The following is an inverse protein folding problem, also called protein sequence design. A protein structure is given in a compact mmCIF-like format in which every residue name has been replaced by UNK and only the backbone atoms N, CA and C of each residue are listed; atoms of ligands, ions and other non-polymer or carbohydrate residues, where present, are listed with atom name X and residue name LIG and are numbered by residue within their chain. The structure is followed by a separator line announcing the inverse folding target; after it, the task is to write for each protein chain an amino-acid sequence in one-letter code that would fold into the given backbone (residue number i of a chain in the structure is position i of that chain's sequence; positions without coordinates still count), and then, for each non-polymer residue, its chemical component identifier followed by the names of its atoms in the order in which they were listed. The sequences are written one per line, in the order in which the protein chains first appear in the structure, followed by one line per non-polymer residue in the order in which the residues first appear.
data_IF_575725568574
#
_entry.id   IF_575725568574
#
_cell.length_a   1.000
_cell.length_b   1.000
_cell.length_c   1.000
_cell.angle_alpha   90.00
_cell.angle_beta   90.00
_cell.angle_gamma   90.00
#
_symmetry.space_group_name_H-M   'P 1'
#
loop_
_entity.id
_entity.type
_entity.pdbx_description
1 polymer ?
#
# COMPACT_ATOMS: atom_id res chain seq x y z
N UNK A 1 6.97 -22.51 -16.31
CA UNK A 1 7.15 -21.37 -15.90
C UNK A 1 7.68 -21.10 -14.79
N UNK A 2 8.65 -20.40 -13.94
CA UNK A 2 9.14 -20.14 -13.26
C UNK A 2 7.67 -18.97 -12.88
N UNK A 3 6.97 -19.33 -12.01
CA UNK A 3 5.79 -18.25 -11.25
C UNK A 3 6.67 -17.43 -10.18
N UNK A 4 6.15 -16.59 -10.25
CA UNK A 4 6.34 -15.44 -9.25
C UNK A 4 5.04 -14.79 -8.47
N UNK A 5 5.49 -13.93 -7.22
CA UNK A 5 3.90 -13.15 -6.40
C UNK A 5 4.56 -11.54 -6.33
N UNK A 6 3.91 -10.86 -7.12
CA UNK A 6 3.78 -9.62 -6.71
C UNK A 6 3.39 -9.03 -5.16
N UNK A 7 4.30 -8.61 -4.55
CA UNK A 7 3.85 -7.99 -2.88
C UNK A 7 3.77 -6.25 -3.08
N UNK A 8 2.60 -5.91 -2.41
CA UNK A 8 2.94 -4.73 -2.70
C UNK A 8 1.63 -4.18 -1.16
N UNK A 9 1.60 -2.44 -1.16
CA UNK A 9 0.84 -2.54 -0.18
C UNK A 9 0.66 -0.37 -0.51
N UNK A 10 0.21 -0.31 1.28
CA UNK A 10 -0.17 1.13 1.07
C UNK A 10 -0.53 2.33 -0.16
N UNK A 11 -1.61 1.17 -0.74
CA UNK A 11 -1.76 2.57 -2.02
C UNK A 11 -2.95 3.39 -2.11
N UNK A 12 -3.26 3.75 -0.73
CA UNK A 12 -4.07 5.04 0.03
C UNK A 12 -4.98 5.31 -1.54
N UNK A 13 -6.29 5.28 -1.50
CA UNK A 13 -6.50 5.30 -2.85
C UNK A 13 -6.16 6.08 -4.14
N UNK A 14 -5.03 5.47 -4.32
CA UNK A 14 -4.48 6.08 -5.53
C UNK A 14 -4.76 5.48 -6.21
N UNK A 15 -5.82 5.16 -7.68
CA UNK A 15 -6.11 4.49 -8.53
C UNK A 15 -5.09 4.26 -9.62
N UNK A 16 -4.79 5.72 -9.86
CA UNK A 16 -3.96 5.41 -11.16
C UNK A 16 -1.88 5.11 -10.50
N UNK A 17 -1.89 5.06 -9.79
CA UNK A 17 -1.02 4.34 -9.47
C UNK A 17 -0.83 2.61 -9.44
N UNK A 18 -1.87 2.12 -8.86
CA UNK A 18 -2.49 1.04 -8.48
C UNK A 18 -2.69 0.58 -9.80
N UNK A 19 -3.20 1.71 -10.75
CA UNK A 19 -3.19 0.71 -12.42
C UNK A 19 -2.24 0.59 -13.06
N UNK A 20 -1.17 1.58 -12.76
CA UNK A 20 0.16 1.69 -13.14
C UNK A 20 0.72 0.71 -12.45
N UNK A 21 0.91 0.14 -11.66
CA UNK A 21 1.47 -1.05 -10.78
C UNK A 21 0.86 -2.21 -11.69
N UNK A 22 -0.20 -2.35 -12.14
CA UNK A 22 -1.19 -3.91 -12.54
C UNK A 22 -0.24 -3.90 -13.95
N UNK A 23 -0.75 -2.48 -14.80
CA UNK A 23 -0.41 -3.04 -16.00
C UNK A 23 1.59 -3.36 -15.80
N UNK A 24 2.30 -2.62 -14.84
CA UNK A 24 3.38 -3.33 -15.35
C UNK A 24 3.78 -4.83 -14.76
N UNK A 25 2.62 -5.52 -13.85
CA UNK A 25 2.75 -6.79 -13.34
C UNK A 25 1.92 -7.84 -13.70
N UNK A 26 1.27 -7.14 -14.99
CA UNK A 26 0.13 -7.97 -15.93
C UNK A 26 0.94 -9.17 -16.71
N UNK A 27 0.24 -10.09 -16.18
CA UNK A 27 1.22 -11.34 -17.18
C UNK A 27 2.33 -11.65 -17.03
N UNK A 28 3.50 -11.36 -15.67
CA UNK A 28 4.67 -11.38 -15.40
C UNK A 28 4.35 -12.13 -14.42
N UNK A 29 3.14 -11.98 -13.51
CA UNK A 29 3.42 -13.03 -11.87
C UNK A 29 1.86 -14.02 -11.71
N UNK A 30 2.14 -14.57 -11.03
CA UNK A 30 0.78 -15.55 -11.17
C UNK A 30 0.00 -15.35 -10.03
N UNK A 31 -0.10 -14.15 -9.16
CA UNK A 31 -0.78 -13.84 -7.78
C UNK A 31 0.02 -12.55 -7.82
N UNK A 32 -0.77 -12.07 -6.73
CA UNK A 32 -0.30 -10.76 -5.68
C UNK A 32 -1.57 -11.15 -4.40
N UNK A 33 -0.36 -10.32 -3.30
CA UNK A 33 -0.03 -10.08 -2.52
C UNK A 33 -0.65 -8.83 -1.42
N UNK A 34 -1.41 -8.29 -0.90
CA UNK A 34 -1.38 -6.65 -0.26
C UNK A 34 -0.93 -7.17 1.03
N UNK A 35 -0.40 -6.02 1.56
CA UNK A 35 0.43 -5.94 2.80
C UNK A 35 -0.59 -4.34 3.70
N UNK A 36 -1.84 -3.89 3.13
CA UNK A 36 -2.83 -3.22 4.28
C UNK A 36 -2.33 -1.94 2.89
N UNK A 37 -3.17 -0.84 3.76
CA UNK A 37 -3.48 0.51 3.80
C UNK A 37 -3.83 0.34 2.19
N UNK A 38 -4.91 -0.47 1.55
CA UNK A 38 -5.28 0.06 0.36
C UNK A 38 -6.06 1.13 -0.12
N UNK A 39 -6.99 1.94 1.52
CA UNK A 39 -7.32 3.31 1.62
C UNK A 39 -6.55 4.08 2.13
N UNK A 40 -7.73 5.06 2.96
CA UNK A 40 -7.32 6.46 2.94
C UNK A 40 -6.29 7.64 1.80
N UNK A 41 -5.72 9.20 2.21
CA UNK A 41 -5.83 9.89 1.55
C UNK A 41 -6.21 9.90 0.21
N UNK A 42 -5.95 9.16 -0.81
CA UNK A 42 -6.99 9.36 -2.35
C UNK A 42 -8.14 9.65 -2.57
N UNK A 43 -8.94 9.86 -3.38
CA UNK A 43 -10.46 10.19 -3.70
C UNK A 43 -11.14 9.18 -4.37
N UNK A 44 -9.98 7.73 -4.04
CA UNK A 44 -11.05 6.74 -5.23
C UNK A 44 -10.41 5.24 -4.14
N UNK A 45 -11.03 5.03 -2.65
CA UNK A 45 -11.03 4.02 -1.57
C UNK A 45 -11.81 2.65 -1.97
N UNK A 46 -12.85 2.81 -2.29
CA UNK A 46 -13.48 1.73 -2.79
C UNK A 46 -13.50 1.42 -4.04
N UNK A 47 -13.27 1.86 -4.98
CA UNK A 47 -12.60 1.24 -6.28
C UNK A 47 -11.21 0.66 -5.99
N UNK A 48 -10.09 1.21 -5.61
CA UNK A 48 -8.46 0.74 -5.02
C UNK A 48 -9.03 -0.21 -4.52
N UNK A 49 -10.09 -0.92 -3.03
CA UNK A 49 -10.62 -1.67 -2.63
C UNK A 49 -11.26 -2.99 -3.39
N UNK A 50 -12.18 -2.80 -4.52
CA UNK A 50 -12.63 -3.30 -5.45
C UNK A 50 -11.43 -4.27 -6.23
N UNK A 51 -10.50 -2.93 -6.65
CA UNK A 51 -9.03 -3.65 -7.43
C UNK A 51 -8.53 -4.52 -7.03
N UNK A 52 -7.86 -4.09 -5.55
CA UNK A 52 -6.80 -5.04 -5.23
C UNK A 52 -7.86 -6.48 -4.94
N UNK A 53 -8.98 -6.42 -4.31
CA UNK A 53 -9.45 -8.16 -4.59
C UNK A 53 -9.72 -8.91 -5.58
N UNK A 54 -9.69 -8.05 -6.82
CA UNK A 54 -9.65 -8.58 -7.88
C UNK A 54 -8.29 -9.81 -8.17
N UNK A 55 -7.51 -8.64 -7.64
CA UNK A 55 -5.62 -8.88 -8.18
C UNK A 55 -5.85 -10.31 -7.00
N UNK A 56 -5.90 -10.18 -5.99
CA UNK A 56 -5.37 -10.90 -4.12
C UNK A 56 -6.98 -12.40 -4.42
N UNK A 57 -7.78 -12.36 -5.12
CA UNK A 57 -8.86 -13.37 -5.46
C UNK A 57 -9.56 -13.15 -3.98
N UNK A 58 -8.72 -14.05 -3.22
CA UNK A 58 -9.83 -13.78 -1.58
C UNK A 58 -8.95 -13.39 -0.96
N UNK A 59 -10.02 -13.06 0.48
CA UNK A 59 -8.91 -12.40 1.80
C UNK A 59 -7.58 -12.86 1.77
N UNK A 60 -7.08 -13.83 1.68
CA UNK A 60 -6.22 -14.72 2.11
C UNK A 60 -5.04 -13.77 1.16
N UNK A 61 -4.76 -13.31 0.54
CA UNK A 61 -3.78 -12.24 -0.29
C UNK A 61 -3.77 -10.97 0.33
N UNK A 62 -4.53 -10.54 1.01
CA UNK A 62 -5.02 -9.08 1.92
C UNK A 62 -4.31 -9.08 3.26
N UNK A 63 -3.76 -8.20 3.89
CA UNK A 63 -4.09 -7.78 5.25
C UNK A 63 -4.21 -6.44 5.86
N UNK A 64 -5.06 -6.31 6.91
CA UNK A 64 -5.51 -5.37 7.38
C UNK A 64 -4.24 -4.13 7.53
N UNK A 65 -4.07 -2.98 7.18
CA UNK A 65 -3.06 -1.74 7.71
C UNK A 65 -3.87 -0.89 8.47
N UNK A 66 -3.21 -0.19 8.87
CA UNK A 66 -3.72 0.97 9.93
C UNK A 66 -4.60 1.71 9.35
N UNK A 67 -4.79 2.23 7.88
CA UNK A 67 -5.90 3.01 7.28
C UNK A 67 -7.04 2.19 7.05
N UNK A 68 -7.02 0.84 7.24
CA UNK A 68 -8.28 -0.07 7.45
C UNK A 68 -8.80 -0.05 8.53
N UNK A 69 -8.36 0.26 9.61
CA UNK A 69 -8.54 0.32 11.25
C UNK A 69 -8.68 1.74 11.31
N UNK A 70 -8.44 2.61 10.86
CA UNK A 70 -9.64 3.83 11.15
C UNK A 70 -10.79 4.02 10.37
N UNK A 71 -10.85 3.29 9.02
CA UNK A 71 -12.03 3.23 8.39
C UNK A 71 -12.82 2.51 8.74
N UNK A 72 -12.75 1.39 9.64
CA UNK A 72 -13.68 0.58 11.13
C UNK A 72 -13.69 1.11 11.81
N UNK A 73 -13.30 2.15 12.68
CA UNK A 73 -13.40 3.02 13.82
C UNK A 73 -12.85 1.96 14.80
N UNK A 74 -11.93 1.13 14.69
CA UNK A 74 -10.81 0.00 15.23
C UNK A 74 -9.84 1.21 15.94
N UNK A 75 -9.00 2.30 15.82
CA UNK A 75 -8.44 2.58 15.77
C UNK A 75 -8.59 4.41 15.79
N UNK A 76 -8.23 5.42 16.77
CA UNK A 76 -8.54 6.78 17.02
C UNK A 76 -7.94 7.46 16.08
N UNK A 77 -8.99 8.28 15.32
CA UNK A 77 -8.56 9.23 14.10
C UNK A 77 -7.80 10.41 14.85
N UNK A 78 -8.46 11.29 16.39
CA UNK A 78 -7.81 11.99 16.74
C UNK A 78 -6.43 11.81 17.39
N UNK A 79 -5.98 10.49 17.33
CA UNK A 79 -4.51 10.89 17.34
C UNK A 79 -3.83 10.27 16.31
N UNK A 80 -4.17 10.71 15.26
CA UNK A 80 -3.24 10.49 14.23
C UNK A 80 -2.93 12.03 13.87
N UNK A 81 -2.07 12.64 13.17
CA UNK A 81 -0.83 13.57 13.02
C UNK A 81 -2.62 14.25 11.97
N UNK A 82 -2.21 15.64 12.32
CA UNK A 82 -3.11 16.85 11.45
C UNK A 82 -3.54 16.71 10.35
N UNK A 83 -2.12 16.62 9.29
CA UNK A 83 -2.59 15.88 7.71
C UNK A 83 -4.13 14.67 7.77
N UNK A 84 -3.52 13.26 8.50
CA UNK A 84 -4.05 12.58 8.33
C UNK A 84 -5.60 12.78 9.00
N UNK A 85 -6.26 13.60 9.56
CA UNK A 85 -7.46 13.84 10.27
C UNK A 85 -7.38 14.92 8.78
N UNK A 86 -6.94 16.01 8.38
CA UNK A 86 -7.04 16.47 7.02
C UNK A 86 -8.20 16.16 5.85
N UNK A 87 -7.35 15.25 5.75
CA UNK A 87 -7.53 14.02 4.64
C UNK A 87 -9.03 13.12 4.86
N UNK A 88 -9.18 12.33 5.78
CA UNK A 88 -10.12 11.84 6.99
C UNK A 88 -11.29 12.71 6.55
N UNK A 89 -11.25 13.54 7.17
CA UNK A 89 -12.11 14.80 7.49
C UNK A 89 -12.42 15.23 5.95
N UNK A 90 -12.09 15.08 4.79
CA UNK A 90 -12.85 15.04 3.06
C UNK A 90 -13.09 13.90 3.13
N UNK A 91 -14.72 14.30 2.57
CA UNK A 91 -16.00 13.21 1.97
C UNK A 91 -14.99 12.08 1.12
N UNK A 92 -14.79 12.49 -0.28
CA UNK A 92 -14.21 11.63 -0.92
C UNK A 92 -12.79 10.13 -0.39
N UNK A 93 -12.10 10.73 0.11
CA UNK A 93 -11.12 9.95 0.71
C UNK A 93 -11.58 8.65 1.88
N UNK A 94 -13.06 8.83 2.16
CA UNK A 94 -13.83 7.80 2.66
C UNK A 94 -14.08 6.75 2.22
N UNK A 95 -14.03 5.28 2.61
CA UNK A 95 -14.12 4.46 1.61
C UNK A 95 -15.87 3.95 2.29
N UNK A 96 -16.82 3.74 1.11
CA UNK A 96 -18.22 3.69 1.51
C UNK A 96 -18.82 2.47 1.98
N UNK A 97 -18.24 1.44 1.00
CA UNK A 97 -18.84 -0.46 1.43
C UNK A 97 -17.34 -0.82 2.14
N UNK A 98 -17.09 -0.58 3.85
CA UNK A 98 -16.50 -1.20 4.60
C UNK A 98 -16.10 -2.53 4.77
N UNK A 99 -17.22 -3.40 3.89
CA UNK A 99 -18.15 -5.34 3.73
C UNK A 99 -16.41 -5.53 3.31
N UNK A 100 -15.45 -4.93 2.26
CA UNK A 100 -14.58 -5.65 2.16
C UNK A 100 -13.38 -5.85 2.51
N UNK A 101 -13.26 -5.05 3.80
CA UNK A 101 -12.10 -4.45 4.52
C UNK A 101 -12.52 -5.21 5.98
N UNK A 102 -13.40 -5.95 6.27
CA UNK A 102 -13.85 -5.88 7.35
C UNK A 102 -13.41 -7.24 7.65
N UNK A 103 -12.50 -7.74 9.23
CA UNK A 103 -12.26 -8.96 9.41
C UNK A 103 -10.87 -9.39 8.32
N UNK A 104 -10.01 -8.81 7.46
CA UNK A 104 -9.21 -9.23 7.21
C UNK A 104 -8.14 -9.14 8.03
N UNK A 105 -7.33 -10.21 7.93
CA UNK A 105 -5.85 -10.85 8.83
C UNK A 105 -4.97 -9.64 8.95
N UNK A 106 -4.24 -10.20 10.54
CA UNK A 106 -3.10 -8.93 10.73
C UNK A 106 -1.81 -9.33 9.80
N UNK A 107 -1.64 -10.81 9.62
CA UNK A 107 -0.65 -11.18 9.29
C UNK A 107 -0.99 -12.41 8.48
N UNK A 108 -0.09 -13.01 7.98
CA UNK A 108 -0.02 -14.46 7.18
C UNK A 108 1.22 -14.81 6.99
N UNK A 109 1.78 -16.32 6.67
CA UNK A 109 2.65 -16.59 6.37
C UNK A 109 2.86 -16.57 5.04
N UNK A 110 4.06 -16.46 4.56
CA UNK A 110 3.93 -16.52 2.69
C UNK A 110 5.42 -17.52 2.89
N UNK A 111 5.56 -18.85 2.70
CA UNK A 111 6.79 -19.36 2.36
C UNK A 111 7.56 -19.12 3.96
N UNK A 112 8.94 -18.86 3.41
CA UNK A 112 9.72 -18.40 4.45
C UNK A 112 9.54 -17.03 5.27
N UNK A 113 8.95 -16.11 4.55
CA UNK A 113 8.35 -14.63 5.22
C UNK A 113 7.38 -15.14 6.09
N UNK A 114 7.18 -14.12 6.87
CA UNK A 114 5.64 -13.67 7.62
C UNK A 114 5.66 -11.94 6.67
N UNK A 115 4.23 -12.09 6.90
CA UNK A 115 3.97 -10.73 5.80
C UNK A 115 2.96 -10.31 6.89
N UNK A 116 3.23 -8.96 6.95
CA UNK A 116 2.44 -8.20 7.82
C UNK A 116 2.63 -6.83 7.70
N UNK A 117 1.46 -5.92 7.96
CA UNK A 117 1.55 -4.63 7.36
C UNK A 117 2.45 -3.21 8.13
N UNK A 118 3.26 -3.67 9.03
CA UNK A 118 3.91 -2.85 10.31
C UNK A 118 5.01 -3.50 10.54
N UNK A 119 6.41 -3.62 10.85
CA UNK A 119 7.31 -4.06 11.02
C UNK A 119 7.08 -4.67 12.72
N UNK A 120 7.59 -5.68 13.17
CA UNK A 120 7.09 -5.74 14.87
C UNK A 120 7.72 -5.97 15.64
N UNK A 121 7.20 -5.70 16.91
CA UNK A 121 8.57 -5.04 17.64
C UNK A 121 7.95 -6.21 19.22
N UNK A 122 8.63 -7.07 19.90
CA UNK A 122 10.53 -6.77 19.59
C UNK A 122 10.26 -7.88 18.38
N UNK A 123 11.86 -7.98 18.08
CA UNK A 123 12.19 -8.83 16.51
C UNK A 123 11.71 -10.10 16.91
N UNK A 124 11.38 -11.17 16.17
CA UNK A 124 10.80 -12.12 16.15
C UNK A 124 12.06 -12.85 15.28
N UNK A 125 12.29 -14.42 15.21
CA UNK A 125 13.54 -15.00 14.82
C UNK A 125 13.11 -15.51 13.18
N UNK A 126 12.46 -14.32 12.54
CA UNK A 126 11.49 -15.09 11.04
C UNK A 126 12.20 -13.91 10.16
N UNK A 127 12.13 -13.94 8.79
CA UNK A 127 12.06 -13.09 7.88
C UNK A 127 10.67 -12.02 7.42
N UNK A 128 10.95 -10.88 7.13
CA UNK A 128 9.64 -10.20 7.27
C UNK A 128 9.34 -9.14 6.57
N UNK A 129 8.08 -9.28 5.23
CA UNK A 129 7.66 -8.38 4.50
C UNK A 129 6.93 -7.39 4.97
N UNK A 130 7.23 -6.14 4.68
CA UNK A 130 6.28 -5.53 5.47
C UNK A 130 6.00 -3.94 4.61
N UNK A 131 4.64 -3.42 4.66
CA UNK A 131 4.56 -1.91 4.35
C UNK A 131 4.95 -0.69 5.35
N UNK A 132 3.47 -0.10 5.52
CA UNK A 132 3.47 1.53 6.39
C UNK A 132 4.71 1.66 6.57
N UNK A 133 5.80 2.14 6.18
CA UNK A 133 7.17 2.72 6.62
C UNK A 133 6.99 4.02 4.83
N UNK A 134 6.08 3.37 4.05
CA UNK A 134 6.69 3.33 2.27
C UNK A 134 8.27 3.99 1.54
N UNK A 135 8.95 3.27 2.55
CA UNK A 135 9.94 3.04 2.22
C UNK A 135 10.59 1.29 0.76
N UNK A 136 11.61 1.93 0.89
CA UNK A 136 11.39 0.39 -0.09
C UNK A 136 13.24 -0.29 0.32
N UNK A 137 13.16 -1.50 0.38
CA UNK A 137 14.46 -2.45 1.14
C UNK A 137 14.49 -3.04 2.41
N UNK A 138 16.04 -3.81 2.04
CA UNK A 138 15.94 -3.87 3.82
C UNK A 138 15.86 -3.05 5.06
N UNK A 139 15.75 -3.01 5.85
CA UNK A 139 15.52 -1.93 7.24
C UNK A 139 17.24 -2.23 7.13
N UNK A 140 17.32 -0.87 7.94
CA UNK A 140 19.00 -0.89 8.15
C UNK A 140 19.40 -1.62 9.56
N UNK A 141 18.38 -1.77 10.39
CA UNK A 141 18.46 -1.57 12.10
C UNK A 141 18.66 -3.59 11.99
N UNK A 142 17.56 -3.91 10.89
CA UNK A 142 17.25 -5.73 10.97
C UNK A 142 16.60 -5.90 9.59
N UNK A 143 18.02 -6.40 8.98
CA UNK A 143 18.39 -7.17 7.79
C UNK A 143 17.19 -8.22 7.43
N UNK A 144 16.25 -8.97 8.75
CA UNK A 144 15.33 -9.82 8.96
C UNK A 144 14.42 -9.34 8.14
N UNK A 145 14.09 -8.30 8.24
CA UNK A 145 12.85 -7.36 7.54
C UNK A 145 13.06 -6.59 6.11
N UNK A 146 12.26 -6.64 5.25
CA UNK A 146 12.17 -6.02 4.01
C UNK A 146 10.79 -4.94 4.12
N UNK A 147 10.93 -3.71 3.61
CA UNK A 147 10.32 -3.12 3.47
C UNK A 147 9.62 -3.01 1.97
N UNK A 148 8.68 -3.52 0.53
CA UNK A 148 7.91 -3.33 -0.22
C UNK A 148 8.01 -2.45 -0.41
N UNK A 149 7.97 -1.09 -0.19
CA UNK A 149 7.38 0.10 -0.56
C UNK A 149 6.48 0.89 -0.49
N UNK A 150 5.99 1.66 -1.28
CA UNK A 150 4.67 2.00 -1.34
C UNK A 150 3.80 2.09 -2.49
N UNK A 151 2.71 1.53 -2.97
CA UNK A 151 1.91 2.23 -4.52
C UNK A 151 2.00 3.54 -4.21
N UNK A 152 1.04 4.23 -3.73
CA UNK A 152 0.46 5.27 -3.41
C UNK A 152 1.15 6.53 -3.10
N UNK A 153 2.53 5.78 -2.09
CA UNK A 153 3.13 7.41 -1.42
C UNK A 153 4.31 6.66 -0.69
N UNK A 154 4.98 6.85 -2.09
CA UNK A 154 6.15 6.13 -1.76
C UNK A 154 7.18 7.39 -1.30
N UNK A 155 8.06 7.15 -0.30
CA UNK A 155 8.82 8.35 0.41
C UNK A 155 10.16 8.41 0.04
N UNK A 156 10.76 7.76 -1.15
CA UNK A 156 12.26 8.24 -2.00
C UNK A 156 11.78 9.14 -2.88
N UNK A 157 10.69 9.19 -3.62
CA UNK A 157 9.92 9.75 -4.38
C UNK A 157 8.14 9.66 -4.50
N UNK A 158 8.09 10.75 -4.60
CA UNK A 158 6.49 10.74 -4.42
C UNK A 158 5.92 10.12 -6.00
N UNK A 159 6.49 10.45 -7.20
CA UNK A 159 6.10 9.89 -8.73
C UNK A 159 6.64 8.38 -8.82
N UNK A 160 6.94 7.79 -7.37
CA UNK A 160 6.84 6.25 -8.15
C UNK A 160 6.20 5.22 -7.00
N UNK A 161 6.10 4.53 -8.06
CA UNK A 161 5.12 3.15 -7.50
C UNK A 161 6.20 2.04 -7.04
N UNK A 162 6.40 1.75 -6.09
CA UNK A 162 7.32 0.24 -5.54
C UNK A 162 6.45 -0.89 -5.04
N UNK A 163 7.11 -1.81 -5.33
CA UNK A 163 6.75 -3.53 -4.81
C UNK A 163 7.58 -4.20 -4.84
N UNK A 164 7.61 -5.54 -4.34
CA UNK A 164 8.33 -7.02 -4.18
C UNK A 164 8.19 -7.64 -5.54
N UNK A 165 8.87 -8.53 -6.01
CA UNK A 165 8.69 -9.77 -6.65
C UNK A 165 8.94 -10.88 -5.78
N UNK A 166 8.53 -11.70 -5.20
CA UNK A 166 9.27 -13.06 -5.18
C UNK A 166 8.76 -14.65 -6.10
N UNK A 167 10.17 -14.67 -6.41
CA UNK A 167 9.75 -16.04 -6.93
C UNK A 167 9.77 -17.08 -6.45
N UNK A 168 8.43 -17.87 -6.67
CA UNK A 168 8.26 -19.42 -6.22
C UNK A 168 9.36 -20.30 -5.85
N UNK A 169 10.33 -20.71 -7.17
CA UNK A 169 10.87 -21.91 -6.74
C UNK A 169 12.43 -21.79 -5.69
N UNK A 170 12.39 -20.09 -5.40
CA UNK A 170 13.73 -20.07 -4.81
C UNK A 170 13.26 -19.18 -3.75
N UNK A 171 12.24 -18.39 -3.86
CA UNK A 171 11.86 -17.62 -2.69
C UNK A 171 12.50 -16.14 -2.70
N UNK A 172 13.24 -16.32 -3.29
CA UNK A 172 14.18 -14.91 -3.62
C UNK A 172 13.61 -13.40 -3.95
N UNK A 173 13.97 -12.29 -3.43
CA UNK A 173 12.95 -11.14 -3.44
C UNK A 173 13.46 -9.86 -4.39
N UNK A 174 12.57 -9.42 -5.47
CA UNK A 174 13.62 -8.42 -6.35
C UNK A 174 12.42 -7.38 -6.19
N UNK A 175 13.38 -5.93 -5.87
CA UNK A 175 12.26 -5.17 -5.52
C UNK A 175 12.25 -4.08 -7.26
N UNK A 176 11.12 -3.39 -7.06
CA UNK A 176 11.10 -2.92 -8.18
C UNK A 176 10.36 -1.22 -8.12
N UNK A 177 10.89 -0.62 -8.99
CA UNK A 177 10.18 0.87 -8.36
C UNK A 177 9.88 1.73 -10.13
N UNK A 178 9.26 2.12 -10.57
CA UNK A 178 8.89 2.97 -11.91
C UNK A 178 8.41 4.11 -11.51
N UNK A 179 8.13 5.23 -12.42
CA UNK A 179 7.45 6.40 -12.43
C UNK A 179 5.82 6.05 -13.40
N UNK A 180 4.99 6.91 -12.38
CA UNK A 180 3.50 7.02 -11.88
C UNK A 180 3.16 8.81 -12.71
N UNK A 181 1.87 9.16 -13.32
CA UNK A 181 2.33 10.31 -13.54
C UNK A 181 1.45 10.95 -12.43
N UNK A 182 2.47 10.91 -11.46
CA UNK A 182 1.22 11.73 -10.16
C UNK A 182 1.28 13.08 -10.19
N UNK A 183 1.48 14.13 -11.14
CA UNK A 183 0.07 15.32 -11.41
C UNK A 183 -1.35 14.64 -11.84
N UNK A 184 -1.39 13.84 -12.48
CA UNK A 184 -2.72 13.29 -12.83
C UNK A 184 -3.54 13.18 -11.33
N UNK A 185 -3.16 12.78 -10.02
CA UNK A 185 -3.45 12.56 -8.86
C UNK A 185 -3.43 13.59 -8.48
N UNK A 186 -2.59 14.29 -8.45
CA UNK A 186 -2.72 16.27 -7.78
C UNK A 186 -4.31 16.90 -8.62
N UNK A 187 -4.19 16.71 -10.00
CA UNK A 187 -5.16 17.06 -10.92
C UNK A 187 -6.70 16.59 -10.21
N UNK A 188 -6.72 15.32 -10.16
CA UNK A 188 -7.51 14.70 -9.15
C UNK A 188 -8.16 15.42 -7.70
N UNK A 189 -7.08 15.38 -6.94
CA UNK A 189 -7.27 16.03 -5.79
C UNK A 189 -8.00 17.59 -5.88
N UNK A 190 -7.36 18.30 -6.65
CA UNK A 190 -8.24 19.51 -6.87
C UNK A 190 -9.58 19.41 -7.34
N UNK A 191 -9.79 18.72 -8.60
CA UNK A 191 -11.09 18.69 -9.01
C UNK A 191 -12.19 17.81 -8.21
N UNK A 192 -11.66 17.03 -6.81
CA UNK A 192 -12.40 16.62 -5.69
C UNK A 192 -12.22 17.48 -4.65
N UNK A 193 -11.89 18.78 -4.74
CA UNK A 193 -11.87 19.80 -3.69
C UNK A 193 -11.27 19.55 -2.59
N UNK A 194 -10.01 18.58 -2.71
CA UNK A 194 -8.98 18.87 -1.35
C UNK A 194 -8.55 19.77 -0.59
N UNK A 195 -8.28 20.30 0.01
CA UNK A 195 -7.93 20.98 1.41
C UNK A 195 -6.34 21.64 0.83
N UNK A 196 -6.19 22.61 0.37
CA UNK A 196 -4.59 22.86 -0.10
C UNK A 196 -3.68 22.49 0.31
N UNK A 197 -3.90 22.04 1.69
CA UNK A 197 -2.44 21.66 2.36
C UNK A 197 -2.78 19.18 1.74
N UNK A 198 -3.43 19.39 1.47
CA UNK A 198 -3.77 17.68 0.96
C UNK A 198 -2.85 17.50 -0.63
N UNK A 199 -3.16 18.89 -1.28
CA UNK A 199 -2.36 18.16 -2.70
C UNK A 199 -0.94 19.17 -2.79
N UNK A 200 -0.81 20.21 -1.46
CA UNK A 200 0.80 20.47 -1.14
C UNK A 200 1.46 19.33 -0.72
N UNK A 201 0.78 18.21 0.13
CA UNK A 201 1.81 17.31 0.55
C UNK A 201 2.49 16.60 -0.43
N UNK A 202 1.70 16.58 -1.80
CA UNK A 202 1.97 15.59 -2.81
C UNK A 202 3.09 16.91 -3.87
N UNK A 203 2.83 17.75 -3.77
CA UNK A 203 3.79 18.69 -4.35
C UNK A 203 4.91 19.66 -3.90
N UNK A 204 5.18 18.70 -2.76
CA UNK A 204 6.65 19.13 -1.59
C UNK A 204 7.14 18.13 -1.50
N UNK A 205 6.96 16.97 -2.23
CA UNK A 205 7.34 15.63 -2.17
C UNK A 205 8.34 15.25 -3.05
N UNK A 206 9.67 14.72 -3.05
CA UNK A 206 10.81 14.73 -4.12
C UNK A 206 10.00 13.66 -5.40
N UNK A 207 10.50 14.19 -6.83
CA UNK A 207 10.22 13.25 -7.75
C UNK A 207 11.69 13.13 -7.95
N UNK A 208 11.70 11.61 -8.77
CA UNK A 208 12.78 11.16 -9.62
C UNK A 208 12.50 10.51 -10.64
#
# INVERSE_FOLDING_TARGET
MRGAIAIFGDVHGNLIALETFVAATRGRVSGYVNLGDTVGYGPWPDACVARVRALCGTAKGMIEGNHERLHLGADDLARQTPLVQRFYAHAPSRCRDLTPITGLPLLFDLTRYRCQHAAPEPPARRRYLVGHSHRQGPDPRRPDIIHVGSIGQCRSAINRVEWAEMDLASHDITLHSIPYPVDALMDALRAHHYPAECIDYYARKPRR
#
